data_IF_356415180572
#
_entry.id   IF_356415180572
#
_cell.length_a   1.000
_cell.length_b   1.000
_cell.length_c   1.000
_cell.angle_alpha   90.00
_cell.angle_beta   90.00
_cell.angle_gamma   90.00
#
_symmetry.space_group_name_H-M   'P 1'
#
loop_
_entity.id
_entity.type
_entity.pdbx_description
1 polymer ?
#
# COMPACT_ATOMS: atom_id res chain seq x y z
N UNK A 1 -1.32 23.00 10.73
CA UNK A 1 -1.43 23.33 9.58
C UNK A 1 -1.48 21.50 8.67
N UNK A 2 -2.56 21.03 8.37
CA UNK A 2 -1.97 19.43 7.90
C UNK A 2 -1.27 20.06 6.24
N UNK A 3 -0.40 19.09 5.61
CA UNK A 3 0.52 19.72 4.40
C UNK A 3 -0.53 18.97 3.60
N UNK A 4 -0.96 17.98 3.71
CA UNK A 4 -1.80 16.74 2.78
C UNK A 4 -2.66 15.85 3.67
N UNK A 5 -4.16 15.21 3.28
CA UNK A 5 -5.11 14.70 3.70
C UNK A 5 -4.77 13.06 3.44
N UNK A 6 -4.46 13.26 2.01
CA UNK A 6 -4.12 11.85 1.47
C UNK A 6 -2.70 11.70 0.63
N UNK A 7 -2.33 10.44 1.22
CA UNK A 7 -1.16 9.91 0.43
C UNK A 7 -1.12 8.82 -0.45
N UNK A 8 -0.50 8.61 -1.78
CA UNK A 8 -0.35 8.13 -2.06
C UNK A 8 0.83 7.67 -2.43
N UNK A 9 1.28 5.97 -2.06
CA UNK A 9 2.63 5.23 -2.89
C UNK A 9 2.26 5.05 -4.24
N UNK A 10 2.79 6.21 -4.96
CA UNK A 10 3.36 6.40 -6.42
C UNK A 10 4.04 7.29 -7.23
N UNK A 11 4.88 6.29 -8.23
CA UNK A 11 5.87 7.24 -8.58
C UNK A 11 5.19 8.39 -9.90
N UNK A 12 6.23 8.89 -10.40
CA UNK A 12 5.82 10.10 -11.39
C UNK A 12 4.95 9.87 -12.53
N UNK A 13 4.15 8.51 -12.83
CA UNK A 13 3.26 8.39 -13.44
C UNK A 13 1.75 8.54 -12.81
N UNK A 14 2.15 9.11 -11.39
CA UNK A 14 0.94 9.61 -10.88
C UNK A 14 0.53 11.22 -10.64
N UNK A 15 2.08 12.20 -10.44
CA UNK A 15 2.11 13.16 -10.57
C UNK A 15 2.33 14.46 -11.72
N UNK A 16 3.02 13.42 -12.51
CA UNK A 16 3.89 14.36 -13.94
C UNK A 16 2.81 14.91 -14.86
N UNK A 17 1.54 14.77 -14.70
CA UNK A 17 0.17 15.23 -15.38
C UNK A 17 -0.51 16.57 -14.23
N UNK A 18 0.06 16.57 -13.24
CA UNK A 18 -0.85 17.09 -12.21
C UNK A 18 -0.06 18.82 -12.22
N UNK A 19 -0.97 20.15 -11.93
CA UNK A 19 -0.85 20.88 -11.85
C UNK A 19 -0.21 21.44 -10.72
N UNK A 20 0.63 22.62 -10.14
CA UNK A 20 1.02 23.02 -9.12
C UNK A 20 1.77 21.94 -8.07
N UNK A 21 2.44 20.97 -8.58
CA UNK A 21 3.35 19.95 -8.10
C UNK A 21 5.21 20.53 -7.23
N UNK A 22 4.77 20.41 -5.70
CA UNK A 22 6.04 20.88 -5.50
C UNK A 22 6.56 20.07 -4.45
N UNK A 23 8.22 19.70 -5.06
CA UNK A 23 8.42 18.63 -4.20
C UNK A 23 9.11 19.17 -2.43
N UNK A 24 8.98 18.20 -1.66
CA UNK A 24 9.47 18.53 -0.35
C UNK A 24 10.31 17.42 0.19
N UNK A 25 11.58 17.49 1.10
CA UNK A 25 12.39 16.59 1.68
C UNK A 25 11.63 16.51 2.81
N UNK A 26 11.44 15.56 3.11
CA UNK A 26 11.05 15.00 4.67
C UNK A 26 11.88 14.62 5.62
N UNK A 27 12.40 15.12 6.92
CA UNK A 27 13.27 14.31 7.59
C UNK A 27 12.84 13.54 8.68
N UNK A 28 12.97 11.94 8.58
CA UNK A 28 11.74 11.55 9.92
C UNK A 28 13.42 10.52 10.92
N UNK A 29 12.75 10.17 11.94
CA UNK A 29 13.57 10.28 13.16
C UNK A 29 14.30 8.10 12.53
N UNK A 30 13.62 7.76 11.68
CA UNK A 30 13.54 6.40 10.83
C UNK A 30 14.78 6.28 9.61
N UNK A 31 15.48 7.70 9.43
CA UNK A 31 16.32 8.09 7.98
C UNK A 31 15.77 8.36 7.05
N UNK A 32 15.83 8.37 5.65
CA UNK A 32 15.58 8.96 4.48
C UNK A 32 13.94 8.42 4.42
N UNK A 33 12.95 8.79 3.59
CA UNK A 33 12.34 8.18 2.87
C UNK A 33 12.93 7.31 1.90
N UNK A 34 12.25 6.96 0.70
CA UNK A 34 12.68 6.19 -0.89
C UNK A 34 13.00 7.25 -1.23
N UNK A 35 12.56 8.55 -1.51
CA UNK A 35 12.73 10.12 -2.38
C UNK A 35 11.84 11.01 -1.14
N UNK A 36 11.85 12.19 -2.12
CA UNK A 36 11.31 12.91 -2.00
C UNK A 36 9.61 13.31 -1.69
N UNK A 37 8.92 13.39 -1.28
CA UNK A 37 7.35 13.89 -1.37
C UNK A 37 6.87 14.56 -2.76
N UNK A 38 6.17 14.66 -3.14
CA UNK A 38 5.57 15.49 -4.59
C UNK A 38 4.56 15.41 -3.70
N UNK A 39 3.69 16.87 -3.05
CA UNK A 39 2.81 17.25 -2.88
C UNK A 39 2.21 18.23 -4.36
N UNK A 40 0.90 17.59 -4.18
CA UNK A 40 -0.08 18.68 -5.72
C UNK A 40 -1.67 18.71 -4.82
N UNK A 41 -2.13 19.33 -6.00
CA UNK A 41 -3.84 19.25 -5.62
C UNK A 41 -4.33 18.60 -6.45
N UNK A 42 -5.47 17.59 -6.47
CA UNK A 42 -6.34 16.90 -7.12
C UNK A 42 -7.49 17.07 -6.65
N UNK A 43 -8.30 17.74 -7.20
CA UNK A 43 -10.06 17.97 -6.85
C UNK A 43 -9.82 18.86 -5.76
N UNK A 44 -9.04 20.01 -5.79
CA UNK A 44 -9.26 20.56 -4.50
C UNK A 44 -8.48 20.04 -3.33
N UNK A 45 -7.81 19.14 -3.23
CA UNK A 45 -7.49 17.93 -2.31
C UNK A 45 -6.40 18.01 -2.45
N UNK A 46 -5.38 18.03 -0.85
CA UNK A 46 -3.89 18.66 -1.00
C UNK A 46 -3.55 16.40 -0.71
N UNK A 47 -2.56 16.29 -1.74
CA UNK A 47 -2.16 15.11 -1.77
C UNK A 47 -0.71 14.68 -1.58
N UNK A 48 -0.15 13.67 -1.08
CA UNK A 48 1.15 13.21 -1.14
C UNK A 48 1.41 12.32 -1.83
N UNK A 49 2.24 12.37 -2.72
CA UNK A 49 2.69 11.38 -3.85
C UNK A 49 4.57 11.07 -3.04
N UNK A 50 4.73 9.74 -3.06
CA UNK A 50 5.89 8.81 -2.35
C UNK A 50 6.21 8.06 -3.36
N UNK A 51 7.30 7.71 -4.45
CA UNK A 51 7.66 6.81 -4.79
C UNK A 51 8.51 5.69 -3.98
N UNK A 52 7.64 4.70 -3.97
CA UNK A 52 7.93 3.69 -2.90
C UNK A 52 9.69 3.50 -3.16
N UNK A 53 9.86 2.67 -4.32
CA UNK A 53 10.94 2.38 -4.57
C UNK A 53 12.37 3.48 -5.51
N UNK A 54 11.64 4.56 -5.47
CA UNK A 54 12.54 5.76 -5.56
C UNK A 54 12.47 5.69 -6.98
N UNK A 55 12.50 7.32 -7.55
CA UNK A 55 11.82 7.96 -8.88
C UNK A 55 12.48 6.65 -9.91
N UNK A 56 13.74 6.10 -9.73
CA UNK A 56 14.53 5.47 -10.68
C UNK A 56 14.35 4.04 -10.58
N UNK A 57 13.47 3.87 -9.37
CA UNK A 57 13.41 2.25 -9.18
C UNK A 57 14.30 1.67 -8.58
N UNK A 58 15.28 2.63 -7.70
CA UNK A 58 16.65 1.50 -7.32
C UNK A 58 16.62 0.98 -5.94
N UNK A 59 15.33 1.15 -5.07
CA UNK A 59 15.27 0.62 -4.24
C UNK A 59 14.44 -0.46 -4.18
N UNK A 60 15.33 -2.32 -4.10
CA UNK A 60 14.34 -2.96 -4.46
C UNK A 60 13.71 -3.35 -2.70
N UNK A 61 12.51 -3.99 -3.20
CA UNK A 61 11.32 -4.15 -1.80
C UNK A 61 11.84 -4.16 -0.48
N UNK A 62 12.97 -5.33 -0.18
CA UNK A 62 13.24 -5.65 1.42
C UNK A 62 14.58 -4.29 1.57
N UNK A 63 14.58 -3.46 0.97
CA UNK A 63 15.31 -1.96 0.93
C UNK A 63 14.75 -0.66 1.28
N UNK A 64 13.78 -0.86 1.21
CA UNK A 64 12.95 -0.04 1.59
C UNK A 64 12.53 0.61 3.11
N UNK A 65 13.26 1.75 3.18
CA UNK A 65 13.05 2.03 4.49
C UNK A 65 10.93 3.07 4.12
N UNK A 66 10.42 1.87 5.08
CA UNK A 66 8.91 1.64 5.16
C UNK A 66 8.50 2.77 6.23
N UNK A 67 9.25 2.33 7.71
CA UNK A 67 9.19 3.24 8.52
C UNK A 67 9.05 4.63 8.23
N UNK A 68 10.53 4.55 7.30
CA UNK A 68 10.71 6.66 6.98
C UNK A 68 9.67 7.03 5.72
N UNK A 69 9.29 6.10 5.04
CA UNK A 69 7.95 6.74 4.37
C UNK A 69 6.71 6.58 4.58
N UNK A 70 6.08 5.61 5.42
CA UNK A 70 4.99 6.25 6.20
C UNK A 70 5.01 7.21 7.28
N UNK A 71 5.92 7.25 7.86
CA UNK A 71 6.74 8.56 9.01
C UNK A 71 6.16 9.87 7.90
N UNK A 72 6.68 9.76 7.09
CA UNK A 72 6.57 11.03 6.23
C UNK A 72 5.61 11.63 5.97
N UNK A 73 4.16 9.92 5.37
CA UNK A 73 3.32 10.64 5.51
C UNK A 73 2.55 11.47 6.97
N UNK A 74 2.70 10.36 7.62
CA UNK A 74 2.11 10.97 9.06
C UNK A 74 2.71 12.43 9.39
N UNK A 75 3.46 12.63 9.09
CA UNK A 75 3.95 13.96 9.35
C UNK A 75 3.20 15.40 8.88
N UNK A 76 3.18 15.07 7.71
CA UNK A 76 2.59 16.02 6.91
C UNK A 76 0.64 15.80 6.90
N UNK A 77 0.25 15.19 7.96
CA UNK A 77 -1.02 14.88 8.72
C UNK A 77 -2.16 14.28 7.62
N UNK A 78 -1.25 13.48 6.74
CA UNK A 78 -1.86 12.16 6.32
C UNK A 78 -3.22 11.52 6.63
N UNK A 79 -4.16 11.24 6.43
CA UNK A 79 -5.42 10.34 7.11
C UNK A 79 -5.64 8.85 6.06
N UNK A 80 -5.81 9.35 4.98
CA UNK A 80 -5.68 8.07 4.08
C UNK A 80 -4.82 7.80 3.22
N UNK A 81 -4.58 6.54 2.89
CA UNK A 81 -3.14 6.12 1.82
C UNK A 81 -3.63 5.15 0.83
N UNK A 82 -3.47 5.82 -0.10
CA UNK A 82 -3.89 4.78 -0.88
C UNK A 82 -2.56 4.33 -1.93
N UNK A 83 -2.85 2.65 -2.07
CA UNK A 83 -1.49 1.87 -1.99
C UNK A 83 -1.67 1.28 -3.16
N UNK A 84 -1.27 1.57 -4.38
CA UNK A 84 -1.65 1.00 -5.94
C UNK A 84 -0.23 0.24 -5.52
N UNK A 85 -0.06 -1.38 -6.50
CA UNK A 85 0.70 -2.26 -6.66
C UNK A 85 0.32 -3.31 -7.62
N UNK A 86 1.51 -3.44 -8.28
CA UNK A 86 1.77 -5.03 -9.41
C UNK A 86 1.67 -6.28 -8.68
N UNK A 87 0.80 -6.93 -8.61
CA UNK A 87 0.85 -8.53 -8.19
C UNK A 87 0.88 -9.76 -8.98
N UNK A 88 1.33 -10.68 -8.88
CA UNK A 88 0.98 -11.70 -9.57
C UNK A 88 0.02 -12.36 -8.83
N UNK A 89 -1.14 -12.97 -9.77
CA UNK A 89 -2.22 -14.14 -9.30
C UNK A 89 -2.09 -15.35 -9.09
N UNK A 90 -2.51 -15.96 -7.91
CA UNK A 90 -2.18 -17.07 -6.92
C UNK A 90 -3.77 -18.14 -7.53
N UNK A 91 -4.87 -17.33 -8.10
CA UNK A 91 -6.46 -17.77 -8.52
C UNK A 91 -6.33 -18.03 -10.02
N UNK A 92 -6.75 -19.19 -11.00
CA UNK A 92 -6.54 -18.94 -12.05
C UNK A 92 -8.09 -17.97 -12.83
N UNK A 93 -9.13 -17.42 -11.90
CA UNK A 93 -9.97 -16.88 -12.14
C UNK A 93 -9.53 -15.14 -11.93
N UNK A 94 -8.70 -14.54 -11.45
CA UNK A 94 -8.10 -13.58 -11.25
C UNK A 94 -7.06 -13.17 -12.16
N UNK A 95 -7.20 -13.00 -13.13
CA UNK A 95 -6.42 -12.80 -14.33
C UNK A 95 -5.67 -11.24 -14.81
N UNK A 96 -4.76 -11.51 -15.38
CA UNK A 96 -3.77 -10.81 -15.67
C UNK A 96 -4.89 -9.42 -16.47
N UNK A 97 -4.70 -8.36 -15.85
CA UNK A 97 -5.47 -6.97 -16.49
C UNK A 97 -6.90 -6.32 -14.89
N UNK A 98 -7.44 -7.83 -14.29
CA UNK A 98 -8.28 -7.73 -13.02
C UNK A 98 -7.35 -6.92 -12.42
N UNK A 99 -8.27 -5.90 -10.87
CA UNK A 99 -8.25 -5.04 -10.22
C UNK A 99 -8.48 -6.06 -8.95
N UNK A 100 -7.92 -6.14 -7.81
CA UNK A 100 -8.02 -6.71 -6.30
C UNK A 100 -7.83 -5.72 -5.29
N UNK A 101 -8.72 -5.62 -4.38
CA UNK A 101 -8.63 -4.94 -3.23
C UNK A 101 -8.41 -5.86 -2.11
N UNK A 102 -7.17 -6.01 -1.25
CA UNK A 102 -7.12 -7.06 -0.59
C UNK A 102 -7.96 -6.18 0.57
N UNK A 103 -8.44 -7.07 1.22
CA UNK A 103 -8.67 -7.30 2.53
C UNK A 103 -7.79 -7.86 3.22
N UNK A 104 -7.16 -8.32 3.58
CA UNK A 104 -5.97 -9.45 4.29
C UNK A 104 -5.14 -9.69 3.66
N UNK A 105 -3.83 -9.55 4.38
CA UNK A 105 -1.82 -10.30 4.29
C UNK A 105 -1.86 -11.33 4.77
N UNK A 106 -1.00 -12.24 4.52
CA UNK A 106 -0.11 -13.43 5.13
C UNK A 106 1.57 -12.50 4.87
N UNK A 107 2.19 -12.52 5.49
CA UNK A 107 3.29 -12.07 6.23
C UNK A 107 4.45 -12.99 5.66
N UNK A 108 5.24 -13.17 4.86
CA UNK A 108 5.95 -14.07 4.74
C UNK A 108 7.82 -13.22 4.33
N UNK A 109 7.55 -12.29 4.88
CA UNK A 109 8.96 -11.22 4.79
C UNK A 109 10.09 -11.85 6.09
N UNK A 110 10.93 -11.40 5.82
CA UNK A 110 11.99 -11.09 7.12
C UNK A 110 12.85 -9.83 7.58
N UNK A 111 13.10 -9.80 9.15
CA UNK A 111 14.04 -9.05 9.26
C UNK A 111 13.38 -7.57 8.79
N UNK A 112 12.40 -7.19 8.01
CA UNK A 112 11.57 -6.53 8.25
C UNK A 112 11.82 -5.41 9.26
N UNK A 113 11.96 -3.90 9.62
CA UNK A 113 11.72 -3.04 10.58
C UNK A 113 10.07 -2.78 10.63
N UNK A 114 9.34 -3.48 11.10
CA UNK A 114 7.84 -3.50 10.92
C UNK A 114 6.90 -2.88 11.93
N UNK A 115 7.31 -2.27 13.08
CA UNK A 115 6.69 -1.51 13.90
C UNK A 115 7.02 -0.67 13.97
N UNK A 116 6.24 0.77 14.49
CA UNK A 116 7.05 2.02 15.15
C UNK A 116 7.01 1.66 17.14
N UNK A 117 6.29 0.43 17.77
CA UNK A 117 6.07 0.58 18.73
C UNK A 117 7.41 -0.59 19.28
N UNK A 118 8.53 -0.12 19.61
CA UNK A 118 10.12 -0.85 19.81
C UNK A 118 9.99 -0.75 20.79
N UNK A 119 9.32 -0.60 22.04
CA UNK A 119 9.48 -0.37 23.64
C UNK A 119 9.64 0.90 23.78
N UNK A 120 10.25 1.50 24.97
CA UNK A 120 10.04 0.28 26.53
C UNK A 120 8.47 0.09 27.00
N UNK A 121 7.55 0.40 26.07
CA UNK A 121 5.83 -0.22 26.39
C UNK A 121 5.82 -0.90 25.04
N UNK A 122 4.90 -2.09 25.87
CA UNK A 122 5.28 -2.94 24.57
C UNK A 122 3.54 -2.41 24.17
N UNK A 123 3.25 -2.24 22.60
CA UNK A 123 1.69 -2.00 22.49
C UNK A 123 1.56 -3.02 21.31
N UNK A 124 0.27 -3.49 21.37
CA UNK A 124 -0.24 -4.66 20.53
C UNK A 124 -1.57 -4.16 19.70
N UNK A 125 -0.88 -3.80 18.42
CA UNK A 125 -2.00 -3.35 17.25
C UNK A 125 -2.64 -4.80 16.51
N UNK A 126 -3.69 -4.66 16.49
CA UNK A 126 -4.49 -5.52 15.93
C UNK A 126 -4.61 -5.57 14.28
N UNK A 127 -4.09 -5.84 13.71
CA UNK A 127 -4.31 -6.44 11.88
C UNK A 127 -5.40 -6.88 11.60
N UNK A 128 -6.37 -7.45 12.08
CA UNK A 128 -8.12 -7.80 12.00
C UNK A 128 -8.92 -7.61 10.86
N UNK A 129 -8.96 -5.80 10.52
CA UNK A 129 -9.46 -5.41 10.15
C UNK A 129 -8.75 -4.19 9.17
N UNK A 130 -7.83 -4.23 9.19
CA UNK A 130 -6.30 -3.02 8.64
C UNK A 130 -7.22 -2.21 7.52
N UNK A 131 -7.22 -2.92 6.30
CA UNK A 131 -8.18 -2.32 4.67
C UNK A 131 -8.89 -1.69 5.01
N UNK A 132 -9.25 -0.49 5.10
CA UNK A 132 -10.40 0.86 5.35
C UNK A 132 -11.57 0.23 4.16
N UNK A 133 -12.90 -0.03 4.89
CA UNK A 133 -14.03 -0.47 4.37
C UNK A 133 -14.62 0.28 3.54
N UNK A 134 -14.59 1.72 3.81
CA UNK A 134 -15.33 2.77 3.16
C UNK A 134 -14.53 3.09 2.20
N UNK A 135 -13.04 3.21 1.88
CA UNK A 135 -11.96 3.86 0.96
C UNK A 135 -12.15 2.41 -0.22
N UNK A 136 -12.22 1.12 0.30
CA UNK A 136 -12.50 0.19 -0.37
C UNK A 136 -14.00 -0.26 -1.15
N UNK A 137 -15.04 0.12 -0.40
CA UNK A 137 -16.23 0.31 -1.53
C UNK A 137 -16.09 1.44 -2.30
N UNK A 138 -15.45 2.99 -1.93
CA UNK A 138 -15.51 3.41 -2.91
C UNK A 138 -14.85 3.09 -4.07
N UNK A 139 -13.51 2.77 -4.09
CA UNK A 139 -12.68 2.07 -4.82
C UNK A 139 -13.17 0.93 -5.89
N UNK A 140 -14.06 0.29 -4.99
CA UNK A 140 -15.15 -0.84 -6.21
C UNK A 140 -15.92 -0.45 -7.11
N UNK A 141 -16.35 0.41 -6.28
CA UNK A 141 -17.34 1.58 -7.78
C UNK A 141 -16.74 2.08 -8.31
N UNK A 142 -15.44 3.35 -8.00
CA UNK A 142 -14.84 3.61 -9.23
C UNK A 142 -14.33 2.58 -10.28
N UNK A 143 -13.80 1.59 -9.69
CA UNK A 143 -13.03 0.51 -10.28
C UNK A 143 -14.20 0.26 -11.76
N UNK A 144 -15.59 -0.45 -11.32
CA UNK A 144 -16.29 -0.90 -12.20
C UNK A 144 -17.10 0.32 -13.21
N UNK A 145 -16.79 1.31 -12.46
CA UNK A 145 -17.08 2.21 -13.58
C UNK A 145 -15.99 2.73 -14.49
N UNK A 146 -14.89 2.47 -14.48
CA UNK A 146 -13.91 2.32 -15.44
C UNK A 146 -14.00 0.78 -16.63
N UNK A 147 -14.76 0.04 -16.06
CA UNK A 147 -15.14 -0.81 -16.82
C UNK A 147 -14.19 -2.14 -16.74
N UNK A 148 -13.65 -2.28 -15.44
CA UNK A 148 -12.30 -3.12 -15.58
C UNK A 148 -12.73 -3.88 -14.19
N UNK A 149 -12.77 -5.11 -14.53
CA UNK A 149 -13.33 -6.21 -13.73
C UNK A 149 -12.37 -6.29 -12.30
N UNK A 150 -12.73 -6.07 -11.05
CA UNK A 150 -12.88 -5.72 -9.69
C UNK A 150 -13.36 -7.01 -9.13
N UNK A 151 -12.51 -7.14 -8.29
CA UNK A 151 -12.44 -8.30 -7.31
C UNK A 151 -12.27 -7.84 -6.34
N UNK A 152 -13.78 -7.71 -5.27
CA UNK A 152 -13.58 -6.58 -4.26
C UNK A 152 -13.06 -7.31 -2.40
N UNK A 153 -12.57 -8.35 -2.53
CA UNK A 153 -11.80 -9.03 -1.51
C UNK A 153 -11.01 -10.34 -1.75
N UNK A 154 -9.61 -9.79 -1.16
CA UNK A 154 -8.97 -10.75 -1.12
C UNK A 154 -7.69 -11.12 -0.50
N UNK A 155 -6.91 -11.77 0.08
CA UNK A 155 -5.92 -12.28 0.83
C UNK A 155 -4.89 -12.12 -0.11
N UNK A 156 -3.69 -11.08 0.31
CA UNK A 156 -2.32 -11.15 -0.31
C UNK A 156 -1.17 -11.64 0.48
N UNK A 157 -0.34 -12.51 -0.21
CA UNK A 157 0.65 -13.02 0.64
C UNK A 157 1.68 -12.03 0.43
N UNK A 158 2.81 -11.64 0.69
CA UNK A 158 3.53 -10.83 0.60
C UNK A 158 5.13 -11.05 1.33
N UNK A 159 5.66 -11.55 -0.21
CA UNK A 159 7.17 -12.19 0.28
C UNK A 159 8.42 -11.66 0.05
N UNK A 160 9.30 -12.00 0.62
CA UNK A 160 10.39 -10.83 0.82
C UNK A 160 11.12 -9.99 -0.11
N UNK A 161 10.93 -10.58 -1.47
CA UNK A 161 11.55 -10.10 -2.95
C UNK A 161 13.35 -9.98 -2.47
N UNK A 162 14.28 -9.41 -3.63
CA UNK A 162 13.11 -9.28 -4.57
C UNK A 162 13.33 -10.33 -6.06
N UNK A 163 13.57 -11.48 -5.53
CA UNK A 163 12.79 -12.88 -6.01
C UNK A 163 11.72 -12.98 -6.46
N UNK A 164 11.08 -13.53 -7.36
CA UNK A 164 10.07 -14.05 -7.37
C UNK A 164 9.67 -15.71 -6.66
N UNK A 165 8.41 -15.97 -6.62
CA UNK A 165 8.43 -17.38 -6.15
C UNK A 165 8.67 -18.38 -6.94
N UNK A 166 9.24 -19.64 -5.82
CA UNK A 166 9.46 -21.15 -7.29
C UNK A 166 8.09 -21.48 -7.18
N UNK A 167 7.81 -22.59 -7.76
CA UNK A 167 6.72 -23.17 -8.56
C UNK A 167 6.19 -24.03 -7.03
N UNK A 168 6.82 -24.39 -6.40
CA UNK A 168 6.59 -25.20 -4.63
C UNK A 168 6.19 -23.98 -4.01
N UNK A 169 6.23 -22.83 -3.73
CA UNK A 169 5.95 -21.68 -2.89
C UNK A 169 4.62 -21.50 -3.31
N UNK A 170 4.34 -21.27 -4.88
CA UNK A 170 3.33 -20.69 -5.72
C UNK A 170 2.41 -21.69 -5.15
N UNK A 171 3.03 -22.81 -5.33
CA UNK A 171 1.70 -23.76 -5.30
C UNK A 171 1.11 -24.25 -3.83
N UNK A 172 2.04 -24.21 -2.76
CA UNK A 172 2.19 -24.18 -1.86
C UNK A 172 0.69 -22.53 -1.37
N UNK A 173 0.49 -21.35 -1.56
CA UNK A 173 0.48 -20.68 -1.47
C UNK A 173 -1.20 -20.29 -2.02
N UNK A 174 -1.29 -20.88 -3.53
CA UNK A 174 -2.52 -21.52 -3.71
C UNK A 174 -3.29 -22.65 -3.19
N UNK A 175 -2.66 -23.00 -2.54
CA UNK A 175 -3.38 -24.28 -1.90
C UNK A 175 -4.08 -23.80 -0.45
N UNK A 176 -3.10 -23.03 0.14
CA UNK A 176 -4.01 -22.00 1.15
C UNK A 176 -5.14 -21.26 0.89
N UNK A 177 -5.12 -21.12 -0.53
CA UNK A 177 -6.27 -20.45 -0.74
C UNK A 177 -5.91 -18.83 -0.91
N UNK A 178 -5.19 -18.26 -1.06
CA UNK A 178 -4.62 -17.06 -0.94
C UNK A 178 -5.05 -16.42 -2.24
N UNK A 179 -5.15 -14.97 -2.69
CA UNK A 179 -5.45 -14.59 -4.00
C UNK A 179 -4.21 -14.22 -4.94
N UNK A 180 -3.35 -13.30 -4.21
CA UNK A 180 -2.27 -12.91 -4.88
C UNK A 180 -1.28 -12.77 -4.08
N UNK A 181 -0.22 -12.11 -5.07
CA UNK A 181 0.95 -11.77 -4.22
C UNK A 181 1.88 -11.06 -4.22
N UNK A 182 2.41 -10.06 -3.43
CA UNK A 182 3.39 -9.18 -3.71
C UNK A 182 4.60 -9.21 -3.06
N UNK A 183 5.29 -8.04 -2.66
CA UNK A 183 6.21 -7.25 -2.44
C UNK A 183 6.42 -6.71 -1.06
N UNK A 184 5.30 -5.96 -0.74
CA UNK A 184 5.36 -4.77 -0.30
C UNK A 184 4.36 -4.22 0.80
N UNK A 185 3.42 -5.37 0.55
CA UNK A 185 1.76 -4.69 0.95
C UNK A 185 2.21 -4.37 2.67
N UNK A 186 3.37 -5.45 3.49
CA UNK A 186 3.65 -5.75 4.71
C UNK A 186 5.50 -4.97 4.49
N UNK A 187 5.41 -4.42 5.39
CA UNK A 187 5.22 -3.77 6.34
C UNK A 187 4.29 -2.58 6.11
N UNK A 188 4.58 -2.04 4.71
CA UNK A 188 3.47 -0.63 4.66
C UNK A 188 2.31 -0.33 5.21
N UNK A 189 0.84 -1.60 4.72
CA UNK A 189 -0.11 -1.16 5.20
C UNK A 189 -0.42 -1.18 6.50
N UNK A 190 0.64 -2.12 7.71
CA UNK A 190 0.67 -2.27 8.80
C UNK A 190 0.94 -1.23 9.73
N UNK A 191 2.18 -0.47 9.06
CA UNK A 191 2.68 0.66 9.68
C UNK A 191 1.65 1.89 9.57
N UNK A 192 1.09 2.23 8.53
CA UNK A 192 0.47 2.61 8.29
C UNK A 192 -1.05 2.83 9.45
N UNK A 193 -1.72 1.64 9.52
CA UNK A 193 -2.46 1.16 10.25
C UNK A 193 -1.88 1.36 11.78
N UNK A 194 -0.81 1.30 12.33
CA UNK A 194 0.28 1.45 13.59
C UNK A 194 -0.06 2.82 14.05
N UNK A 195 -0.25 4.10 13.05
CA UNK A 195 -0.03 5.63 12.94
C UNK A 195 -1.78 5.86 13.09
N UNK A 196 -2.49 5.08 13.10
CA UNK A 196 -4.03 5.60 12.64
C UNK A 196 -4.41 6.36 11.71
N UNK A 197 -3.71 5.76 10.22
CA UNK A 197 -4.30 6.47 8.73
C UNK A 197 -4.91 4.91 8.30
N UNK A 198 -5.66 5.27 7.58
CA UNK A 198 -6.71 4.29 6.64
C UNK A 198 -6.10 4.13 5.53
N UNK A 199 -6.24 2.43 5.16
CA UNK A 199 -5.42 1.91 4.07
C UNK A 199 -6.16 1.28 2.96
N UNK A 200 -6.18 1.97 1.88
CA UNK A 200 -6.32 1.17 0.69
C UNK A 200 -5.35 0.47 0.10
N UNK A 201 -5.33 -0.64 -0.48
CA UNK A 201 -4.68 -1.21 -1.33
C UNK A 201 -5.21 -1.96 -2.81
N UNK A 202 -4.76 -1.08 -3.73
CA UNK A 202 -5.55 -1.04 -4.97
C UNK A 202 -4.44 -2.26 -5.84
N UNK A 203 -4.38 -3.50 -6.07
CA UNK A 203 -3.72 -4.79 -6.43
C UNK A 203 -4.03 -4.99 -8.31
N UNK A 204 -3.17 -4.24 -8.76
CA UNK A 204 -3.15 -4.74 -10.32
C UNK A 204 -2.99 -5.95 -10.79
N UNK A 205 -3.40 -6.73 -11.16
CA UNK A 205 -2.84 -8.02 -11.92
C UNK A 205 -2.02 -7.88 -12.91
N UNK A 206 -1.00 -8.73 -12.99
CA UNK A 206 0.13 -8.34 -13.90
C UNK A 206 0.53 -9.98 -14.92
N UNK A 207 0.58 -10.72 -13.54
CA UNK A 207 0.81 -11.93 -14.30
C UNK A 207 -0.08 -13.21 -14.06
N UNK A 208 0.25 -13.96 -13.79
CA UNK A 208 -0.10 -15.40 -13.28
C UNK A 208 1.11 -15.65 -12.25
N UNK A 209 0.77 -15.94 -10.99
CA UNK A 209 2.69 -16.11 -10.28
C UNK A 209 3.04 -18.25 -10.43
N UNK A 210 4.43 -18.39 -10.25
CA UNK A 210 5.11 -19.64 -11.29
C UNK A 210 3.98 -20.54 -10.59
N UNK A 211 3.77 -21.30 -11.74
CA UNK A 211 3.05 -22.48 -12.19
C UNK A 211 1.71 -22.41 -11.62
N UNK A 212 0.96 -21.67 -11.25
CA UNK A 212 -0.68 -21.33 -11.50
C UNK A 212 -1.27 -21.61 -12.88
N UNK A 213 -0.56 -21.10 -13.56
CA UNK A 213 -1.44 -21.56 -14.58
C UNK A 213 -0.36 -22.94 -15.92
N UNK A 214 -0.85 -24.31 -16.04
CA UNK A 214 0.29 -25.10 -16.73
C UNK A 214 0.57 -24.29 -17.55
N UNK A 215 2.02 -24.53 -18.35
CA UNK A 215 2.71 -24.60 -19.51
C UNK A 215 2.67 -22.74 -19.71
N UNK A 216 2.65 -21.53 -19.09
CA UNK A 216 2.78 -20.38 -18.61
C UNK A 216 4.40 -20.06 -18.60
N UNK A 217 5.20 -19.11 -19.22
CA UNK A 217 6.52 -19.04 -18.92
C UNK A 217 6.90 -18.53 -17.43
N UNK A 218 8.28 -18.87 -16.86
CA UNK A 218 8.63 -18.01 -15.68
C UNK A 218 8.09 -16.70 -15.75
N UNK A 219 7.49 -16.06 -14.74
CA UNK A 219 7.30 -14.87 -14.15
C UNK A 219 8.77 -13.97 -14.21
N UNK A 220 8.78 -12.86 -15.04
CA UNK A 220 10.01 -12.04 -15.24
C UNK A 220 9.68 -10.38 -14.93
N UNK A 221 10.66 -9.73 -14.58
CA UNK A 221 10.69 -8.90 -14.23
C UNK A 221 10.12 -7.65 -15.53
N UNK A 222 10.68 -7.89 -16.32
CA UNK A 222 9.99 -7.93 -17.91
C UNK A 222 8.75 -7.81 -18.64
N UNK A 223 8.02 -8.89 -18.54
CA UNK A 223 6.53 -9.14 -18.77
C UNK A 223 5.72 -8.60 -17.36
N UNK A 224 6.02 -8.37 -16.10
CA UNK A 224 5.38 -7.36 -14.94
C UNK A 224 5.13 -6.20 -15.57
N UNK A 225 6.61 -5.65 -16.14
CA UNK A 225 6.58 -4.13 -15.89
C UNK A 225 5.53 -3.97 -17.63
N UNK A 226 5.88 -4.65 -18.04
CA UNK A 226 5.26 -4.74 -19.77
C UNK A 226 3.72 -4.39 -19.40
N UNK A 227 3.15 -5.58 -18.61
CA UNK A 227 1.78 -5.31 -18.71
C UNK A 227 1.25 -4.13 -17.28
N UNK A 228 2.08 -4.17 -16.15
CA UNK A 228 2.19 -2.85 -15.59
C UNK A 228 1.97 -1.52 -16.81
N UNK A 229 3.22 -1.21 -17.51
CA UNK A 229 3.28 -0.05 -18.31
C UNK A 229 1.81 -0.04 -19.26
N UNK A 230 1.41 -0.69 -19.80
CA UNK A 230 -0.02 -1.18 -20.43
C UNK A 230 -1.20 -0.69 -19.56
N UNK A 231 -1.09 -0.96 -18.31
CA UNK A 231 -2.61 -0.40 -17.44
C UNK A 231 -2.15 0.56 -16.35
N UNK A 232 -0.70 1.08 -16.43
CA UNK A 232 -0.40 2.06 -15.41
C UNK A 232 -1.35 3.39 -15.51
N UNK A 233 -1.80 3.99 -16.71
CA UNK A 233 -3.00 4.95 -17.43
C UNK A 233 -4.58 4.32 -16.54
N UNK A 234 -4.67 3.75 -16.78
CA UNK A 234 -6.27 3.12 -16.17
C UNK A 234 -5.76 2.95 -14.44
N UNK A 235 -5.05 2.52 -13.73
CA UNK A 235 -4.79 2.67 -12.50
C UNK A 235 -4.48 4.17 -12.00
N UNK A 236 -4.06 5.02 -12.70
CA UNK A 236 -4.02 6.54 -12.69
C UNK A 236 -4.76 7.09 -12.62
N UNK A 237 -6.08 6.87 -13.79
CA UNK A 237 -7.50 7.44 -14.11
C UNK A 237 -8.02 6.79 -12.45
N UNK A 238 -8.13 5.34 -12.00
CA UNK A 238 -8.98 4.82 -10.71
C UNK A 238 -8.38 5.70 -9.88
N UNK A 239 -7.05 5.93 -9.15
CA UNK A 239 -6.93 6.37 -8.42
C UNK A 239 -7.01 7.96 -8.13
N UNK A 240 -7.25 8.45 -8.86
CA UNK A 240 -7.57 10.20 -9.38
C UNK A 240 -8.97 10.04 -8.75
N UNK A 241 -9.78 9.49 -9.69
CA UNK A 241 -11.13 9.58 -9.80
C UNK A 241 -11.56 8.80 -7.99
N UNK A 242 -11.05 7.75 -7.28
CA UNK A 242 -11.09 7.50 -5.89
C UNK A 242 -10.91 8.66 -4.89
N UNK A 243 -9.69 9.44 -5.65
CA UNK A 243 -9.31 10.81 -4.91
C UNK A 243 -10.33 11.54 -4.56
N UNK A 244 -11.22 11.71 -5.97
CA UNK A 244 -12.11 12.77 -5.70
C UNK A 244 -13.46 12.04 -5.08
N UNK A 245 -13.89 11.32 -5.12
CA UNK A 245 -14.99 10.17 -4.17
C UNK A 245 -14.49 10.02 -2.66
N UNK A 246 -13.57 10.44 -2.38
CA UNK A 246 -13.75 10.24 -0.71
C UNK A 246 -14.31 11.48 -0.12
N UNK A 247 -14.62 11.11 0.78
CA UNK A 247 -15.13 12.41 1.68
C UNK A 247 -14.65 13.62 2.15
N UNK A 248 -15.11 14.71 2.10
CA UNK A 248 -14.41 15.68 2.00
C UNK A 248 -13.93 16.04 3.74
N UNK A 249 -14.72 15.61 4.64
CA UNK A 249 -13.71 15.03 5.63
C UNK A 249 -13.72 13.66 5.69
N UNK A 250 -12.42 13.10 6.17
CA UNK A 250 -12.05 12.20 6.19
C UNK A 250 -12.39 11.54 7.50
N UNK A 251 -13.65 11.57 8.05
CA UNK A 251 -14.29 11.49 9.08
C UNK A 251 -14.64 9.86 9.25
N UNK A 252 -14.05 9.02 10.08
CA UNK A 252 -14.35 7.60 9.89
C UNK A 252 -13.40 6.64 9.00
N UNK A 253 -12.54 7.11 8.08
CA UNK A 253 -11.14 6.98 7.54
C UNK A 253 -9.64 6.96 8.34
N UNK A 254 -9.04 5.95 8.56
CA UNK A 254 -8.30 5.67 9.85
C UNK A 254 -8.84 6.81 11.27
N UNK A 255 -8.12 6.18 11.98
CA UNK A 255 -8.43 6.46 13.46
C UNK A 255 -7.40 5.72 14.46
N UNK A 256 -7.33 6.75 15.86
CA UNK A 256 -6.45 5.84 16.45
C UNK A 256 -7.48 4.95 17.15
N UNK A 257 -8.98 5.33 17.01
CA UNK A 257 -9.36 4.45 17.84
C UNK A 257 -9.47 2.81 17.72
N UNK A 258 -8.73 2.74 16.42
CA UNK A 258 -8.81 1.26 15.96
C UNK A 258 -7.38 0.81 17.32
N UNK A 259 -6.47 1.37 17.58
CA UNK A 259 -5.74 1.34 18.79
C UNK A 259 -6.33 1.45 20.55
N UNK A 260 -7.13 1.24 20.88
CA UNK A 260 -8.07 1.30 21.85
C UNK A 260 -7.42 -0.35 22.13
N UNK A 261 -7.26 -0.30 23.95
CA UNK A 261 -6.20 -1.28 23.73
C UNK A 261 -5.66 -2.30 23.63
N UNK A 262 -4.76 -1.45 23.22
CA UNK A 262 -3.50 -1.97 22.54
C UNK A 262 -1.98 -2.32 23.61
N UNK A 263 -2.65 -1.72 24.38
CA UNK A 263 -1.66 -1.96 25.99
C UNK A 263 -2.54 -2.08 27.21
N UNK A 264 -1.67 -3.32 28.09
CA UNK A 264 -2.21 -3.43 28.97
C UNK A 264 -2.10 -2.87 30.40
N UNK A 265 -2.05 -1.37 30.05
CA UNK A 265 -1.93 -0.41 31.29
C UNK A 265 -3.09 0.21 31.13
N UNK A 266 -3.97 -0.26 30.07
CA UNK A 266 -5.50 0.46 29.67
C UNK A 266 -5.27 2.22 28.60
N UNK A 267 -3.89 2.02 28.81
CA UNK A 267 -4.02 3.70 28.17
C UNK A 267 -4.19 3.10 26.53
N UNK A 268 -5.03 4.33 26.14
CA UNK A 268 -5.05 4.56 24.32
C UNK A 268 -4.03 4.86 24.08
N UNK A 269 -3.50 4.03 23.10
CA UNK A 269 -2.21 4.33 22.47
C UNK A 269 -2.82 5.96 21.04
N UNK A 270 -1.92 6.64 21.37
CA UNK A 270 -1.96 8.11 20.54
C UNK A 270 -0.91 8.55 19.57
N UNK A 271 -0.99 9.45 19.09
CA UNK A 271 0.37 9.80 18.59
C UNK A 271 2.17 10.17 19.39
N UNK A 272 1.45 10.59 20.49
CA UNK A 272 2.61 10.58 21.91
C UNK A 272 3.10 9.48 21.70
N UNK A 273 2.80 7.93 22.16
CA UNK A 273 3.20 6.86 21.92
C UNK A 273 4.00 6.28 21.25
N UNK A 274 4.12 7.02 19.82
CA UNK A 274 4.79 6.51 19.00
C UNK A 274 6.46 7.36 19.31
N UNK A 275 6.85 6.34 19.66
CA UNK A 275 8.48 6.63 20.54
C UNK A 275 9.46 7.23 19.15
N UNK A 276 9.34 8.24 18.81
CA UNK A 276 11.11 8.84 18.46
C UNK A 276 12.19 8.39 18.60
N UNK A 277 12.51 7.85 18.17
CA UNK A 277 14.34 7.50 18.64
C UNK A 277 14.93 8.74 18.07
N UNK A 278 15.67 9.28 19.33
CA UNK A 278 16.58 10.81 19.33
C UNK A 278 17.87 9.82 18.56
#
# INVERSE_FOLDING_TARGET
MSKADIGVFGGSGFYSLLDDVTEIKVDTPYGPPSDSVMLATVAGRKVAFLPRHGRRHTLPPHMVNYRANVWAFHSLGVKAVISPCAVGSLQRHIEPGHFLLADQFVDRTKGRKDTFYDGPVTTHVSPADMYDKTMRKIAAEVIREHGITCHESGTVVVIQGPRFSTKAESAWFTQMGWHIINMTQYPEAYLCHELGMGVLNISLVTDFDSGVVADTEAVTAHNVLEVFEKNAENARKVVLDIIKRLPDKLEGIGSFESLKFTRGDGHVANESDVRIFD
#
